data_IF_421115998731
#
_entry.id   IF_421115998731
#
_cell.length_a   1.000
_cell.length_b   1.000
_cell.length_c   1.000
_cell.angle_alpha   90.00
_cell.angle_beta   90.00
_cell.angle_gamma   90.00
#
_symmetry.space_group_name_H-M   'P 1'
#
loop_
_entity.id
_entity.type
_entity.pdbx_description
1 polymer ?
#
# COMPACT_ATOMS: atom_id res chain seq x y z
N UNK A 1 24.32 46.08 18.38
CA UNK A 1 25.51 44.72 18.30
C UNK A 1 24.87 43.74 19.18
N UNK A 2 24.12 42.80 18.14
CA UNK A 2 24.00 41.29 18.11
C UNK A 2 23.62 41.08 16.92
N UNK A 3 24.30 40.34 15.88
CA UNK A 3 23.85 39.96 14.74
C UNK A 3 23.52 38.36 15.26
N UNK A 4 22.63 37.76 14.55
CA UNK A 4 22.38 36.18 14.26
C UNK A 4 21.14 35.48 14.25
N UNK A 5 20.04 34.56 13.36
CA UNK A 5 20.80 34.91 12.22
C UNK A 5 19.45 34.05 11.35
N UNK A 6 18.80 34.04 10.46
CA UNK A 6 17.87 33.27 9.70
C UNK A 6 17.75 31.92 9.94
N UNK A 7 16.10 31.47 9.86
CA UNK A 7 15.61 30.23 9.91
C UNK A 7 14.69 30.55 8.83
N UNK A 8 15.05 31.34 8.11
CA UNK A 8 13.78 31.03 6.64
C UNK A 8 13.44 29.76 5.97
N UNK A 9 12.25 28.85 6.95
CA UNK A 9 12.03 27.75 6.40
C UNK A 9 11.80 27.37 5.02
N UNK A 10 12.76 27.18 4.50
CA UNK A 10 12.57 27.35 2.92
C UNK A 10 11.65 25.95 2.74
N UNK A 11 10.70 25.71 2.12
CA UNK A 11 9.75 24.92 1.62
C UNK A 11 10.50 24.23 0.69
N UNK A 12 11.34 23.06 0.72
CA UNK A 12 11.76 22.40 -0.36
C UNK A 12 10.90 21.77 -0.43
N UNK A 13 10.12 21.92 -1.52
CA UNK A 13 8.94 21.45 -2.58
C UNK A 13 8.63 20.12 -1.99
N UNK A 14 7.65 19.68 -1.38
CA UNK A 14 6.65 18.96 -2.02
C UNK A 14 6.73 18.28 -3.09
N UNK A 15 7.72 17.52 -3.50
CA UNK A 15 7.21 17.19 -5.10
C UNK A 15 6.39 16.09 -4.93
N UNK A 16 4.79 16.67 -5.31
CA UNK A 16 4.07 15.83 -6.05
C UNK A 16 4.19 14.38 -5.83
N UNK A 17 3.13 13.34 -5.42
CA UNK A 17 3.46 12.26 -5.45
C UNK A 17 2.67 11.43 -6.34
N UNK A 18 1.85 12.70 -7.29
CA UNK A 18 1.01 12.09 -8.23
C UNK A 18 2.11 12.60 -9.67
N UNK A 19 2.11 11.45 -10.53
CA UNK A 19 2.49 11.46 -11.84
C UNK A 19 3.63 12.08 -12.27
N UNK A 20 4.54 11.00 -11.78
CA UNK A 20 5.65 11.07 -12.29
C UNK A 20 5.61 11.58 -13.93
N UNK A 21 6.64 12.77 -14.38
CA UNK A 21 6.78 13.18 -15.88
C UNK A 21 7.21 11.32 -16.58
N UNK A 22 6.81 10.88 -17.49
CA UNK A 22 6.98 9.78 -18.33
C UNK A 22 8.71 10.28 -18.71
N UNK A 23 9.55 9.34 -18.19
CA UNK A 23 11.09 9.53 -18.88
C UNK A 23 11.13 8.78 -20.14
N UNK A 24 12.03 8.85 -20.98
CA UNK A 24 11.83 8.12 -22.12
C UNK A 24 13.84 8.16 -21.88
N UNK A 25 14.10 6.53 -21.79
CA UNK A 25 15.58 6.14 -21.75
C UNK A 25 16.17 5.55 -22.97
N UNK A 26 15.43 5.40 -24.04
CA UNK A 26 15.60 4.93 -24.93
C UNK A 26 14.78 3.72 -25.71
N UNK A 27 15.13 3.08 -26.81
CA UNK A 27 14.41 2.10 -27.12
C UNK A 27 14.72 0.57 -26.46
N UNK A 28 15.35 0.45 -25.84
CA UNK A 28 15.39 -0.79 -24.47
C UNK A 28 16.05 0.02 -23.56
N UNK A 29 15.79 0.95 -22.77
CA UNK A 29 15.93 1.38 -21.62
C UNK A 29 15.82 1.17 -20.46
N UNK A 30 14.81 0.04 -20.29
CA UNK A 30 14.78 -0.66 -19.32
C UNK A 30 14.78 -2.29 -19.68
N UNK A 31 15.57 -2.97 -18.82
CA UNK A 31 15.96 -4.33 -18.91
C UNK A 31 15.25 -5.21 -18.13
N UNK A 32 15.18 -6.73 -17.66
CA UNK A 32 14.97 -7.44 -17.03
C UNK A 32 16.69 -7.38 -16.15
N UNK A 33 17.61 -6.88 -16.01
CA UNK A 33 18.98 -6.91 -15.32
C UNK A 33 19.01 -5.22 -15.22
N UNK A 34 18.36 -4.71 -15.48
CA UNK A 34 18.32 -2.97 -14.87
C UNK A 34 16.76 -2.18 -15.29
N UNK A 35 15.78 -3.11 -14.13
CA UNK A 35 14.50 -2.76 -14.56
C UNK A 35 14.37 -1.31 -14.16
N UNK A 36 13.13 -0.72 -14.37
CA UNK A 36 12.76 0.36 -14.53
C UNK A 36 11.66 0.87 -13.47
N UNK A 37 11.63 1.80 -12.55
CA UNK A 37 10.51 2.73 -12.21
C UNK A 37 9.21 3.13 -12.66
N UNK A 38 8.71 3.15 -11.71
CA UNK A 38 7.13 3.44 -12.73
C UNK A 38 7.60 5.17 -13.58
N UNK A 39 6.86 5.20 -14.39
CA UNK A 39 6.96 6.40 -15.65
C UNK A 39 8.35 6.07 -16.04
N UNK A 40 9.16 5.50 -16.08
CA UNK A 40 10.27 5.43 -16.97
C UNK A 40 9.99 4.22 -18.17
N UNK A 41 10.46 4.09 -19.29
CA UNK A 41 10.24 3.75 -20.66
C UNK A 41 11.60 3.77 -21.08
N UNK A 42 12.32 2.58 -22.41
CA UNK A 42 11.45 2.16 -22.61
C UNK A 42 11.27 0.90 -22.37
N UNK A 43 9.89 0.10 -22.18
CA UNK A 43 9.95 -1.40 -21.34
C UNK A 43 9.52 -2.16 -22.90
N UNK A 44 10.14 -3.42 -22.33
CA UNK A 44 9.52 -4.61 -23.86
C UNK A 44 8.64 -5.08 -23.41
N UNK A 45 8.96 -5.64 -21.81
CA UNK A 45 7.98 -6.71 -21.05
C UNK A 45 7.92 -6.28 -19.26
N UNK A 46 6.98 -6.83 -18.48
CA UNK A 46 6.60 -6.66 -17.22
C UNK A 46 8.29 -7.06 -16.70
N UNK A 47 8.75 -7.98 -16.80
CA UNK A 47 10.26 -8.20 -16.54
C UNK A 47 11.37 -7.34 -16.32
N UNK A 48 11.13 -5.80 -17.67
CA UNK A 48 11.61 -4.99 -17.51
C UNK A 48 11.45 -3.36 -16.39
N UNK A 49 10.39 -4.03 -15.70
CA UNK A 49 9.73 -2.75 -14.80
C UNK A 49 10.41 -3.77 -13.00
N UNK A 50 10.34 -2.68 -12.42
CA UNK A 50 10.84 -2.89 -10.90
C UNK A 50 9.59 -3.67 -10.26
N UNK A 51 10.53 -4.60 -9.52
CA UNK A 51 9.10 -5.46 -8.56
C UNK A 51 7.77 -6.14 -9.27
N UNK A 52 7.19 -5.33 -8.50
CA UNK A 52 5.30 -5.60 -8.98
C UNK A 52 4.79 -4.54 -9.99
N UNK A 53 5.55 -3.57 -10.55
CA UNK A 53 5.13 -3.13 -11.81
C UNK A 53 4.94 -3.70 -13.41
N UNK A 54 3.80 -3.00 -14.28
CA UNK A 54 3.60 -3.63 -15.18
C UNK A 54 4.36 -3.00 -16.37
N UNK A 55 4.19 -3.31 -17.70
CA UNK A 55 4.80 -2.67 -18.46
C UNK A 55 3.56 -1.84 -19.20
N UNK A 56 3.38 -1.08 -19.70
CA UNK A 56 2.20 -0.48 -20.32
C UNK A 56 2.76 -0.02 -21.73
N UNK A 57 2.10 -1.27 -22.38
CA UNK A 57 2.36 -0.85 -24.37
C UNK A 57 1.56 -0.09 -24.91
N UNK A 58 2.12 0.74 -25.71
CA UNK A 58 1.73 1.94 -26.34
C UNK A 58 1.94 1.67 -28.21
N UNK A 59 0.50 2.30 -28.31
CA UNK A 59 0.91 2.23 -30.09
C UNK A 59 1.26 4.01 -30.21
N UNK A 60 0.80 4.85 -29.18
CA UNK A 60 0.77 6.48 -29.43
C UNK A 60 1.19 7.05 -28.26
N UNK A 61 0.16 8.30 -27.37
CA UNK A 61 0.39 8.63 -26.87
C UNK A 61 -0.66 8.48 -25.73
N UNK A 62 -1.36 6.72 -25.76
CA UNK A 62 -2.07 6.38 -24.92
C UNK A 62 -1.44 7.12 -23.18
N UNK A 63 -2.67 7.33 -22.49
CA UNK A 63 -2.24 7.88 -21.35
C UNK A 63 -1.85 6.46 -20.27
N UNK A 64 -0.60 6.54 -19.74
CA UNK A 64 0.02 5.60 -19.30
C UNK A 64 -0.80 5.66 -17.40
N UNK A 65 -0.97 4.84 -16.69
CA UNK A 65 -2.16 4.56 -16.05
C UNK A 65 -0.58 5.27 -14.71
N UNK A 66 -1.12 5.89 -13.93
CA UNK A 66 -0.63 7.03 -13.17
C UNK A 66 0.54 7.80 -13.06
N UNK A 67 0.80 8.17 -14.63
CA UNK A 67 1.98 8.66 -14.85
C UNK A 67 1.62 10.29 -15.54
N UNK A 68 2.02 11.27 -15.35
CA UNK A 68 1.69 12.44 -15.99
C UNK A 68 1.51 12.43 -17.23
N UNK A 69 1.23 12.90 -18.48
CA UNK A 69 0.74 12.85 -20.08
C UNK A 69 1.59 14.12 -20.57
N UNK A 70 2.18 14.17 -21.40
CA UNK A 70 3.53 15.14 -22.03
C UNK A 70 4.51 14.92 -21.52
N UNK A 71 5.27 16.50 -22.17
CA UNK A 71 6.73 16.69 -21.92
C UNK A 71 8.08 16.17 -22.69
N UNK A 72 8.82 16.28 -22.59
CA UNK A 72 9.75 15.25 -23.81
C UNK A 72 10.33 13.94 -23.63
N UNK A 73 9.76 13.48 -22.36
CA UNK A 73 9.69 11.88 -22.70
C UNK A 73 8.32 11.39 -22.61
N UNK A 74 7.35 11.84 -23.00
CA UNK A 74 6.53 11.34 -23.22
C UNK A 74 6.29 11.30 -25.26
N UNK A 75 6.90 9.85 -25.62
CA UNK A 75 7.35 9.50 -27.09
C UNK A 75 6.38 8.59 -27.67
N UNK A 76 5.69 8.91 -28.62
CA UNK A 76 4.66 7.66 -29.42
C UNK A 76 5.23 6.77 -29.39
N UNK A 77 4.35 5.75 -28.83
CA UNK A 77 4.68 4.34 -29.43
C UNK A 77 5.99 3.96 -28.17
N UNK A 78 6.06 4.73 -27.33
CA UNK A 78 7.30 4.16 -26.47
C UNK A 78 6.27 3.60 -25.51
N UNK A 79 6.70 2.57 -24.60
CA UNK A 79 6.37 1.83 -23.46
C UNK A 79 6.88 2.21 -22.27
N UNK A 80 6.32 2.43 -20.98
CA UNK A 80 6.40 2.75 -19.60
C UNK A 80 5.88 1.83 -18.61
N UNK A 81 7.06 1.28 -17.85
CA UNK A 81 6.78 0.75 -16.13
C UNK A 81 5.58 2.10 -15.43
N UNK A 82 4.91 1.09 -15.12
CA UNK A 82 3.14 1.54 -14.17
C UNK A 82 2.91 0.86 -12.78
N UNK A 83 2.02 1.70 -12.24
CA UNK A 83 1.52 1.05 -10.91
C UNK A 83 2.25 0.89 -10.14
N UNK A 84 2.29 0.17 -8.72
CA UNK A 84 2.71 0.46 -7.82
C UNK A 84 3.81 -1.22 -7.49
N UNK A 85 5.09 -0.43 -7.22
CA UNK A 85 6.03 -1.60 -6.20
C UNK A 85 5.10 -1.77 -4.86
N UNK A 86 4.64 -2.82 -4.52
CA UNK A 86 4.49 -3.82 -3.78
C UNK A 86 5.26 -4.89 -2.85
N UNK A 87 6.65 -4.68 -3.84
CA UNK A 87 7.90 -5.50 -2.86
C UNK A 87 8.25 -4.34 -2.50
N UNK A 88 8.65 -3.05 -2.76
CA UNK A 88 9.43 -2.01 -1.86
C UNK A 88 8.30 -1.75 -0.96
N UNK A 89 7.14 -1.66 -1.15
CA UNK A 89 6.36 -1.03 0.11
C UNK A 89 6.38 -2.47 1.14
N UNK A 90 6.28 -3.74 0.75
CA UNK A 90 6.65 -4.97 1.92
C UNK A 90 7.92 -4.91 2.46
N UNK A 91 8.77 -4.49 1.60
CA UNK A 91 10.63 -4.41 2.35
C UNK A 91 10.80 -3.21 2.97
N UNK A 92 10.00 -1.93 3.07
CA UNK A 92 10.00 -0.93 3.73
C UNK A 92 8.88 -0.91 5.04
N UNK A 93 7.88 -1.78 4.86
CA UNK A 93 7.16 -2.36 5.83
C UNK A 93 7.78 -3.14 7.03
N UNK A 94 8.84 -4.16 6.81
CA UNK A 94 9.27 -5.04 7.47
C UNK A 94 10.38 -4.34 7.76
N UNK A 95 11.15 -3.43 7.13
CA UNK A 95 12.10 -2.75 7.59
C UNK A 95 12.24 -1.32 8.92
N UNK A 96 11.19 -0.97 8.55
CA UNK A 96 11.12 0.50 9.10
C UNK A 96 9.60 0.75 9.61
N UNK A 97 8.99 0.10 8.62
CA UNK A 97 6.86 0.84 9.01
C UNK A 97 6.41 0.11 10.27
N UNK A 98 6.81 -1.17 10.44
CA UNK A 98 5.83 -2.23 11.31
C UNK A 98 6.47 -1.90 12.96
N UNK A 99 7.69 -2.03 13.01
CA UNK A 99 8.32 -1.47 14.34
C UNK A 99 8.40 0.09 14.74
N UNK A 100 7.95 0.66 13.94
CA UNK A 100 7.75 2.70 14.01
C UNK A 100 6.44 2.45 14.28
N UNK A 101 5.35 1.84 13.79
CA UNK A 101 4.02 1.91 14.06
C UNK A 101 3.64 1.07 15.60
N UNK A 102 4.46 0.11 15.70
CA UNK A 102 4.22 -0.26 17.28
C UNK A 102 4.54 0.35 18.04
N UNK A 103 5.79 0.77 17.71
CA UNK A 103 6.57 2.00 19.21
C UNK A 103 5.59 2.88 19.24
N UNK A 104 4.61 3.02 18.49
CA UNK A 104 3.63 4.37 18.97
C UNK A 104 1.97 3.61 19.44
N UNK A 105 2.25 1.98 19.31
CA UNK A 105 0.54 1.47 20.01
C UNK A 105 0.92 1.20 21.34
N UNK A 106 -0.05 1.85 22.26
CA UNK A 106 -0.27 0.87 24.01
C UNK A 106 -0.73 -0.16 24.00
N UNK A 107 -0.42 -0.83 24.75
CA UNK A 107 -1.15 -2.36 25.03
C UNK A 107 -1.15 -3.23 23.55
N UNK A 108 -0.13 -3.09 22.85
CA UNK A 108 -0.31 -3.84 21.88
C UNK A 108 -0.39 -5.55 22.30
N UNK A 109 -1.69 -6.17 21.76
CA UNK A 109 -0.89 -7.53 22.11
C UNK A 109 -0.60 -8.54 21.19
N UNK A 110 0.21 -9.39 21.32
CA UNK A 110 1.45 -9.96 20.48
C UNK A 110 0.21 -11.27 19.70
N UNK A 111 -0.64 -11.30 19.18
CA UNK A 111 -1.21 -12.53 18.43
C UNK A 111 -0.40 -13.02 17.80
N UNK A 112 -0.72 -15.23 17.69
CA UNK A 112 0.33 -15.75 17.43
C UNK A 112 0.06 -16.53 15.92
N UNK A 113 -0.76 -16.41 15.25
CA UNK A 113 -1.02 -16.93 13.88
C UNK A 113 -0.94 -15.63 12.60
N UNK A 114 -1.47 -15.59 11.53
CA UNK A 114 -1.12 -14.64 10.44
C UNK A 114 0.03 -14.18 9.47
N UNK A 115 0.98 -15.48 9.53
CA UNK A 115 1.93 -15.53 8.49
C UNK A 115 1.33 -16.90 7.35
N UNK A 116 0.17 -17.76 7.54
CA UNK A 116 0.23 -18.81 6.67
C UNK A 116 -1.30 -18.92 6.65
N UNK A 117 -2.01 -20.05 6.36
CA UNK A 117 -3.53 -19.54 5.42
C UNK A 117 -3.91 -18.67 5.38
N UNK A 118 -5.52 -18.44 5.36
CA UNK A 118 -6.37 -17.79 4.92
C UNK A 118 -6.94 -17.12 6.05
N UNK A 119 -6.65 -17.17 6.88
CA UNK A 119 -7.32 -16.71 8.22
C UNK A 119 -6.36 -16.81 9.23
N UNK A 120 -6.63 -15.37 10.45
CA UNK A 120 -6.14 -16.33 11.38
C UNK A 120 -7.14 -16.86 12.05
N UNK A 121 -6.99 -18.36 12.49
CA UNK A 121 -7.50 -18.97 13.26
C UNK A 121 -7.77 -19.05 14.57
N UNK A 122 -7.02 -18.45 15.54
CA UNK A 122 -7.29 -17.50 16.90
C UNK A 122 -6.78 -16.55 17.30
N UNK A 123 -5.37 -16.45 16.75
CA UNK A 123 -4.46 -15.11 17.10
C UNK A 123 -4.07 -15.61 19.16
N UNK A 124 -4.65 -16.33 19.43
CA UNK A 124 -4.28 -16.56 20.98
C UNK A 124 -5.80 -15.51 21.65
N UNK A 125 -6.27 -16.24 22.72
CA UNK A 125 -6.96 -15.28 23.74
C UNK A 125 -8.64 -15.24 23.25
N UNK A 126 -8.80 -15.71 22.27
CA UNK A 126 -10.08 -15.60 21.46
C UNK A 126 -10.34 -14.25 20.75
N UNK A 127 -9.40 -14.06 20.15
CA UNK A 127 -9.17 -12.42 19.66
C UNK A 127 -9.71 -12.84 17.95
N UNK A 128 -10.22 -14.20 17.37
CA UNK A 128 -10.51 -14.71 16.13
C UNK A 128 -11.10 -16.15 16.40
N UNK A 129 -11.87 -16.74 15.76
CA UNK A 129 -12.38 -17.46 15.70
C UNK A 129 -12.79 -17.86 13.96
N UNK A 130 -11.03 -17.87 12.93
CA UNK A 130 -11.27 -17.80 11.72
C UNK A 130 -11.59 -16.40 10.61
N UNK A 131 -11.01 -15.87 11.59
CA UNK A 131 -11.24 -14.29 10.71
C UNK A 131 -9.89 -13.33 10.11
N UNK A 132 -10.34 -12.30 9.90
CA UNK A 132 -9.20 -11.68 8.96
C UNK A 132 -8.63 -12.09 7.84
N UNK A 133 -10.30 -13.21 7.04
CA UNK A 133 -9.87 -13.38 5.78
C UNK A 133 -9.81 -12.60 5.19
N UNK A 134 -9.22 -12.39 3.99
CA UNK A 134 -8.56 -11.00 2.68
C UNK A 134 -9.30 -11.09 1.77
N UNK A 135 -10.04 -10.55 1.11
CA UNK A 135 -10.93 -10.17 -0.14
C UNK A 135 -10.75 -9.53 -0.89
N UNK A 136 -10.83 -9.74 -2.42
CA UNK A 136 -10.88 -8.35 -3.34
C UNK A 136 -12.01 -8.48 -4.17
N UNK A 137 -12.33 -7.50 -4.86
CA UNK A 137 -13.66 -7.25 -6.16
C UNK A 137 -12.62 -6.44 -6.83
N UNK A 138 -12.82 -6.72 -8.51
CA UNK A 138 -12.60 -6.49 -9.76
C UNK A 138 -13.72 -5.45 -9.81
N UNK A 139 -13.41 -3.94 -10.63
CA UNK A 139 -14.30 -2.94 -10.90
C UNK A 139 -15.27 -3.80 -11.54
N UNK A 140 -15.01 -5.10 -12.37
CA UNK A 140 -16.05 -5.47 -13.74
C UNK A 140 -17.22 -6.90 -12.35
N UNK A 141 -16.76 -6.50 -10.98
CA UNK A 141 -17.34 -7.69 -10.21
C UNK A 141 -16.85 -9.06 -9.97
N UNK A 142 -15.88 -9.31 -10.20
CA UNK A 142 -15.72 -10.55 -9.97
C UNK A 142 -14.39 -10.50 -9.01
N UNK A 143 -14.86 -12.00 -8.19
CA UNK A 143 -14.30 -11.82 -6.89
C UNK A 143 -13.28 -12.71 -6.54
N UNK A 144 -12.64 -12.05 -5.39
CA UNK A 144 -11.08 -13.26 -5.10
C UNK A 144 -11.39 -12.88 -3.54
N UNK A 145 -11.63 -14.49 -3.33
CA UNK A 145 -12.05 -14.49 -1.96
C UNK A 145 -10.84 -15.38 -1.33
N UNK A 146 -11.01 -15.13 0.37
CA UNK A 146 -10.07 -15.93 1.45
C UNK A 146 -8.86 -16.15 0.82
N UNK A 147 -7.69 -14.94 0.02
CA UNK A 147 -6.52 -14.82 -0.17
C UNK A 147 -5.59 -15.68 0.68
N UNK A 148 -4.85 -16.16 0.76
CA UNK A 148 -3.65 -17.24 1.39
C UNK A 148 -2.52 -15.81 1.65
N UNK A 149 -2.54 -16.21 3.18
CA UNK A 149 -0.99 -15.55 3.85
C UNK A 149 -0.32 -16.37 3.25
N UNK A 150 0.57 -14.58 2.70
CA UNK A 150 1.99 -15.22 2.30
C UNK A 150 3.94 -15.02 2.89
N UNK A 151 3.28 -14.02 4.00
CA UNK A 151 4.63 -13.79 4.46
C UNK A 151 6.21 -13.81 3.93
N UNK A 152 6.04 -12.92 2.58
CA UNK A 152 6.84 -12.93 1.89
C UNK A 152 6.74 -11.12 1.40
N UNK A 153 7.41 -10.44 1.25
CA UNK A 153 7.77 -9.12 0.23
C UNK A 153 7.79 -9.41 -0.98
N UNK A 154 7.61 -11.04 -1.53
CA UNK A 154 7.66 -10.65 -3.34
C UNK A 154 5.73 -10.88 -3.84
N UNK A 155 5.16 -10.05 -4.41
CA UNK A 155 4.14 -10.28 -4.77
C UNK A 155 3.66 -11.39 -4.98
N UNK A 156 2.28 -11.41 -5.35
CA UNK A 156 1.56 -13.09 -6.23
C UNK A 156 0.50 -12.33 -6.54
N UNK A 157 -0.07 -13.32 -7.53
CA UNK A 157 -1.28 -12.23 -8.59
C UNK A 157 -2.76 -13.34 -8.05
N UNK A 158 -3.53 -11.81 -7.63
CA UNK A 158 -4.95 -12.46 -7.31
C UNK A 158 -5.65 -12.01 -8.43
N UNK A 159 -5.64 -13.08 -9.47
CA UNK A 159 -6.25 -13.03 -11.29
C UNK A 159 -5.28 -12.37 -11.84
N UNK A 160 -5.66 -11.75 -13.17
CA UNK A 160 -4.13 -11.25 -13.95
C UNK A 160 -4.51 -9.80 -13.91
N UNK A 161 -4.62 -8.65 -13.32
CA UNK A 161 -4.54 -7.86 -12.84
C UNK A 161 -3.83 -7.31 -11.39
N UNK A 162 -4.55 -8.03 -10.57
CA UNK A 162 -4.36 -7.42 -9.14
C UNK A 162 -3.32 -8.66 -8.76
N UNK A 163 -2.30 -7.72 -7.94
CA UNK A 163 -1.16 -8.39 -7.40
C UNK A 163 -1.43 -8.13 -5.67
N UNK A 164 -0.67 -8.88 -4.75
CA UNK A 164 -0.68 -8.39 -3.42
C UNK A 164 0.04 -9.54 -2.54
N UNK A 165 0.61 -8.53 -1.54
CA UNK A 165 1.44 -9.44 -0.93
C UNK A 165 1.04 -9.48 1.09
N UNK A 166 0.96 -10.27 1.67
CA UNK A 166 0.93 -10.17 2.95
C UNK A 166 1.58 -10.40 3.85
N UNK A 167 2.30 -9.77 5.08
CA UNK A 167 2.75 -9.70 5.69
C UNK A 167 2.75 -9.64 7.37
N UNK A 168 3.57 -10.59 8.05
CA UNK A 168 3.17 -9.70 9.68
C UNK A 168 4.76 -9.55 10.50
N UNK A 169 4.93 -8.25 10.86
CA UNK A 169 5.96 -7.48 11.16
C UNK A 169 6.12 -7.05 12.71
N UNK A 170 6.94 -7.18 13.36
CA UNK A 170 6.27 -6.31 15.01
C UNK A 170 4.97 -6.74 15.74
N UNK A 171 4.08 -7.50 15.19
CA UNK A 171 2.66 -7.43 15.58
C UNK A 171 1.56 -6.46 14.63
N UNK A 172 2.38 -5.90 13.94
CA UNK A 172 1.49 -5.24 13.06
C UNK A 172 1.17 -6.16 11.88
N UNK A 173 0.07 -6.50 11.33
CA UNK A 173 -0.23 -7.40 9.98
C UNK A 173 -0.23 -6.25 8.34
N UNK A 174 0.02 -6.63 7.45
CA UNK A 174 0.32 -5.85 6.31
C UNK A 174 -0.69 -6.71 5.30
N UNK A 175 -1.86 -6.49 4.80
CA UNK A 175 -1.86 -6.33 2.98
C UNK A 175 -1.25 -5.39 2.35
N UNK A 176 -1.01 -5.77 1.06
CA UNK A 176 -0.67 -4.77 -0.17
C UNK A 176 -1.23 -4.95 -0.93
N UNK A 177 -2.02 -4.43 -1.89
CA UNK A 177 -2.25 -4.03 -3.56
C UNK A 177 -1.95 -3.38 -4.65
N UNK A 178 -1.19 -4.15 -5.33
CA UNK A 178 -1.04 -3.14 -6.50
C UNK A 178 -2.27 -3.86 -7.84
N UNK A 179 -2.44 -2.94 -7.88
CA UNK A 179 -3.86 -3.13 -9.81
C UNK A 179 -3.56 -2.25 -10.69
N UNK A 180 -2.77 -2.01 -11.65
CA UNK A 180 -2.14 -1.61 -12.07
C UNK A 180 -3.31 -0.82 -13.15
N UNK A 181 -4.39 -1.27 -14.10
CA UNK A 181 -5.35 -1.23 -14.67
C UNK A 181 -6.36 -0.66 -13.77
N UNK A 182 -6.09 0.09 -12.68
CA UNK A 182 -7.19 0.39 -11.46
C UNK A 182 -8.05 -0.65 -11.74
N UNK A 183 -8.58 -1.87 -11.52
CA UNK A 183 -9.34 -2.58 -11.22
C UNK A 183 -9.77 -3.06 -9.99
N UNK A 184 -9.02 -2.43 -9.06
CA UNK A 184 -9.44 -3.07 -7.53
C UNK A 184 -10.64 -1.96 -7.28
N UNK A 185 -12.01 -2.92 -7.22
CA UNK A 185 -13.52 -2.33 -7.05
C UNK A 185 -13.57 -2.64 -6.48
N UNK A 186 -12.93 -3.34 -4.99
CA UNK A 186 -13.41 -3.52 -3.45
C UNK A 186 -12.29 -4.27 -2.65
N UNK A 187 -12.55 -3.92 -1.60
CA UNK A 187 -11.56 -4.98 -0.60
C UNK A 187 -13.30 -4.87 0.78
N UNK A 188 -12.40 -6.30 1.20
CA UNK A 188 -13.00 -6.45 2.55
C UNK A 188 -12.74 -7.39 3.57
N UNK A 189 -12.60 -7.43 4.55
CA UNK A 189 -12.00 -8.54 5.41
C UNK A 189 -13.35 -9.34 5.97
N UNK A 190 -12.95 -10.50 6.17
CA UNK A 190 -14.69 -11.38 6.29
C UNK A 190 -14.03 -12.38 7.69
N UNK A 191 -15.40 -13.43 7.59
CA UNK A 191 -14.91 -14.40 8.92
C UNK A 191 -15.42 -14.04 10.34
N UNK A 192 -15.03 -14.68 11.45
CA UNK A 192 -15.40 -14.73 12.83
C UNK A 192 -14.64 -13.89 13.52
N UNK A 193 -14.89 -12.68 14.36
CA UNK A 193 -14.15 -12.45 15.41
C UNK A 193 -14.40 -13.37 16.74
N UNK A 194 -13.72 -13.28 17.36
CA UNK A 194 -13.84 -14.34 18.59
C UNK A 194 -14.47 -13.48 19.50
N UNK A 195 -15.43 -12.20 19.56
CA UNK A 195 -15.63 -11.59 20.35
C UNK A 195 -17.05 -11.96 21.30
N UNK A 196 -17.21 -13.09 20.90
CA UNK A 196 -18.99 -14.06 21.62
C UNK A 196 -20.04 -12.83 21.64
N UNK A 197 -20.30 -12.10 20.88
CA UNK A 197 -21.19 -11.20 21.13
C UNK A 197 -20.74 -10.13 21.98
N UNK A 198 -19.78 -9.82 22.44
CA UNK A 198 -19.49 -8.83 23.72
C UNK A 198 -18.42 -7.65 22.92
N UNK A 199 -18.39 -6.70 23.79
CA UNK A 199 -17.72 -5.51 23.67
C UNK A 199 -18.82 -4.65 22.91
N UNK A 200 -17.56 -3.86 21.77
CA UNK A 200 -17.97 -2.52 21.04
C UNK A 200 -17.55 -2.65 19.69
N UNK A 201 -17.44 -1.80 18.87
CA UNK A 201 -17.66 -1.31 17.60
C UNK A 201 -17.20 -0.14 17.00
N UNK A 202 -16.37 0.10 16.43
CA UNK A 202 -15.67 1.31 16.18
C UNK A 202 -15.48 1.82 14.47
N UNK A 203 -15.96 2.38 14.02
CA UNK A 203 -15.44 2.62 12.26
C UNK A 203 -15.74 4.23 11.55
N UNK A 204 -14.56 4.35 10.91
CA UNK A 204 -15.05 6.06 10.11
C UNK A 204 -14.19 6.25 9.37
N UNK A 205 -14.12 7.18 8.66
CA UNK A 205 -13.53 7.72 7.34
C UNK A 205 -12.25 9.31 8.44
N UNK A 206 -11.48 8.63 8.08
CA UNK A 206 -9.99 9.82 8.74
C UNK A 206 -9.59 10.71 8.13
N UNK A 207 -10.61 11.27 6.60
CA UNK A 207 -9.62 11.61 5.85
C UNK A 207 -8.33 11.79 4.90
N UNK A 208 -7.79 12.84 4.06
CA UNK A 208 -6.55 12.60 3.62
C UNK A 208 -5.31 12.72 5.27
N UNK A 209 -4.42 11.80 4.42
CA UNK A 209 -3.00 11.57 5.03
C UNK A 209 -2.38 12.84 4.87
N UNK A 210 -1.44 13.52 5.98
CA UNK A 210 -1.18 14.72 6.52
C UNK A 210 0.34 14.22 6.08
N UNK A 211 0.99 13.00 5.62
CA UNK A 211 2.30 12.44 5.43
C UNK A 211 2.69 12.53 4.11
N UNK A 212 1.89 11.70 2.92
CA UNK A 212 1.38 11.64 2.00
C UNK A 212 0.36 11.91 0.95
N UNK A 213 0.17 13.23 0.26
CA UNK A 213 -1.08 13.28 -0.35
C UNK A 213 -1.87 12.75 -0.95
N UNK A 214 -3.39 13.04 -0.91
CA UNK A 214 -4.38 11.67 -1.75
C UNK A 214 -4.34 10.44 -1.43
N UNK A 215 -3.45 9.99 -0.51
CA UNK A 215 -4.00 8.74 0.35
C UNK A 215 -4.77 9.23 1.26
N UNK A 216 -6.10 8.15 1.55
CA UNK A 216 -6.85 8.33 2.59
C UNK A 216 -7.18 7.13 3.58
N UNK A 217 -7.70 7.12 4.81
CA UNK A 217 -7.36 6.41 5.88
C UNK A 217 -9.26 5.89 6.05
N UNK A 218 -9.93 4.51 6.26
CA UNK A 218 -10.72 3.93 7.13
C UNK A 218 -10.68 3.19 8.20
N UNK A 219 -10.85 3.46 9.27
CA UNK A 219 -10.50 2.14 10.37
C UNK A 219 -11.87 1.78 10.82
N UNK A 220 -11.98 0.39 11.42
CA UNK A 220 -12.91 -0.65 11.93
C UNK A 220 -11.97 -0.99 13.41
N UNK A 221 -12.88 -1.28 14.26
CA UNK A 221 -12.31 -1.47 15.31
C UNK A 221 -13.48 -2.39 16.25
N UNK A 222 -13.30 -4.01 16.83
CA UNK A 222 -13.74 -4.46 17.69
C UNK A 222 -12.62 -4.45 19.02
N UNK A 223 -13.62 -4.01 20.08
CA UNK A 223 -12.64 -3.47 21.92
C UNK A 223 -13.59 -3.94 22.70
N UNK A 224 -13.36 -4.25 23.70
CA UNK A 224 -13.95 -4.13 25.35
C UNK A 224 -15.33 -5.23 25.65
N UNK A 225 -14.64 -6.27 24.51
CA UNK A 225 -15.29 -7.78 24.65
C UNK A 225 -14.41 -8.74 25.37
N UNK A 226 -13.88 -8.71 26.05
CA UNK A 226 -12.85 -9.81 26.80
C UNK A 226 -11.46 -9.97 26.49
N UNK A 227 -11.61 -10.29 25.29
CA UNK A 227 -10.82 -10.81 24.13
C UNK A 227 -9.76 -9.35 23.51
N UNK A 228 -8.56 -10.11 23.25
CA UNK A 228 -7.71 -8.36 22.13
C UNK A 228 -8.53 -8.01 21.54
N UNK A 229 -8.35 -6.66 21.79
CA UNK A 229 -9.10 -5.88 20.42
C UNK A 229 -8.57 -6.11 18.84
N UNK A 230 -9.58 -6.20 18.14
CA UNK A 230 -9.47 -5.78 16.61
C UNK A 230 -9.29 -4.56 16.09
N UNK A 231 -7.82 -4.29 15.56
CA UNK A 231 -7.88 -2.71 14.77
C UNK A 231 -7.42 -2.90 13.70
N UNK A 232 -8.14 -2.11 12.75
CA UNK A 232 -8.02 -2.50 11.44
C UNK A 232 -8.33 -1.14 10.40
N UNK A 233 -7.08 -1.15 9.23
CA UNK A 233 -7.19 0.19 8.69
C UNK A 233 -6.72 0.01 7.17
N UNK A 234 -7.82 0.47 6.43
CA UNK A 234 -8.09 0.38 4.78
C UNK A 234 -7.33 2.03 4.39
N UNK A 235 -6.20 1.87 3.94
CA UNK A 235 -5.70 2.93 3.12
C UNK A 235 -5.73 3.09 1.45
N UNK A 236 -6.63 3.98 0.99
CA UNK A 236 -6.31 3.87 -0.73
C UNK A 236 -6.49 5.02 -1.38
N UNK A 237 -6.18 5.85 -2.70
CA UNK A 237 -5.87 6.82 -3.44
C UNK A 237 -7.06 7.71 -3.48
N UNK A 238 -8.17 6.72 -3.39
CA UNK A 238 -9.81 7.80 -3.71
C UNK A 238 -10.51 7.83 -1.99
N UNK A 239 -11.22 8.92 -1.91
CA UNK A 239 -12.04 9.29 -0.91
C UNK A 239 -13.33 8.95 -1.41
N UNK A 240 -13.86 8.35 -2.42
CA UNK A 240 -14.99 7.97 -3.05
C UNK A 240 -16.10 6.73 -2.78
N UNK A 241 -15.34 5.89 -1.97
CA UNK A 241 -15.75 4.38 -2.01
C UNK A 241 -16.94 4.41 -0.54
N UNK A 242 -17.82 3.89 -0.68
CA UNK A 242 -18.43 3.36 0.36
C UNK A 242 -18.15 2.73 1.35
N UNK A 243 -18.32 3.08 2.71
CA UNK A 243 -17.77 2.22 4.02
C UNK A 243 -18.38 1.51 4.64
N UNK A 244 -18.82 0.38 4.64
CA UNK A 244 -19.21 -0.63 5.66
C UNK A 244 -18.80 -1.80 6.73
N UNK A 245 -19.42 -2.00 7.84
CA UNK A 245 -18.74 -2.98 8.59
C UNK A 245 -20.11 -3.88 8.96
N UNK A 246 -19.23 -5.26 9.82
CA UNK A 246 -20.56 -5.62 9.95
C UNK A 246 -21.32 -5.73 11.10
N UNK A 247 -22.73 -6.15 10.67
CA UNK A 247 -23.80 -5.84 12.02
C UNK A 247 -23.66 -6.29 13.31
N UNK A 248 -22.61 -6.95 13.84
CA UNK A 248 -22.40 -7.98 14.86
C UNK A 248 -20.83 -7.22 15.26
N UNK A 249 -20.60 -7.83 16.51
CA UNK A 249 -18.86 -7.42 16.90
C UNK A 249 -18.02 -8.83 16.67
N UNK A 250 -18.97 -9.50 16.52
CA UNK A 250 -18.48 -11.17 15.58
C UNK A 250 -17.98 -11.01 14.31
N UNK A 251 -19.25 -10.31 13.54
CA UNK A 251 -18.61 -10.32 12.17
C UNK A 251 -17.64 -9.21 11.93
N UNK A 252 -16.77 -10.79 11.15
CA UNK A 252 -15.53 -9.85 10.88
C UNK A 252 -15.22 -9.06 9.51
N UNK A 253 -16.75 -8.86 8.75
CA UNK A 253 -16.18 -7.35 7.60
C UNK A 253 -15.81 -5.97 7.85
N UNK A 254 -15.27 -5.47 7.18
CA UNK A 254 -14.73 -4.56 7.46
C UNK A 254 -14.56 -4.03 5.69
N UNK A 255 -15.55 -3.25 5.25
CA UNK A 255 -15.39 -3.08 3.66
C UNK A 255 -15.41 -1.48 3.06
N UNK A 256 -14.72 -2.00 1.92
CA UNK A 256 -14.92 -0.36 1.33
C UNK A 256 -15.06 -0.60 0.02
N UNK A 257 -16.48 -0.44 -0.54
CA UNK A 257 -16.96 -0.65 -2.37
C UNK A 257 -16.29 0.14 -2.87
N UNK A 258 -16.31 0.10 -4.38
CA UNK A 258 -16.38 1.52 -5.32
C UNK A 258 -17.62 0.71 -6.02
N UNK A 259 -18.60 1.90 -6.19
CA UNK A 259 -20.14 1.75 -6.88
C UNK A 259 -19.66 1.64 -8.94
N UNK A 260 -18.49 1.95 -9.25
CA UNK A 260 -17.63 1.97 -10.42
C UNK A 260 -16.49 2.33 -10.49
N UNK A 261 -15.56 1.47 -11.65
CA UNK A 261 -14.21 1.73 -11.62
C UNK A 261 -13.73 1.00 -10.45
N UNK A 262 -12.39 1.36 -9.97
CA UNK A 262 -11.23 1.20 -9.18
C UNK A 262 -9.88 1.97 -9.14
N UNK A 263 -9.03 1.64 -8.01
CA UNK A 263 -8.14 1.98 -7.28
C UNK A 263 -6.49 1.11 -8.42
N UNK A 264 -5.55 1.73 -8.59
CA UNK A 264 -4.21 0.98 -8.61
C UNK A 264 -3.44 0.60 -7.07
N UNK A 265 -4.16 0.88 -6.00
CA UNK A 265 -3.35 0.49 -4.56
C UNK A 265 -4.38 0.63 -3.71
N UNK A 266 -4.28 -0.43 -3.04
CA UNK A 266 -4.31 -0.08 -1.47
C UNK A 266 -4.01 -1.03 -0.53
N UNK A 267 -3.30 -0.48 0.55
CA UNK A 267 -3.24 -0.86 2.18
C UNK A 267 -4.17 -1.34 3.10
N UNK A 268 -3.92 -2.38 3.47
CA UNK A 268 -4.37 -2.85 5.20
C UNK A 268 -3.62 -2.55 5.69
N UNK A 269 -3.82 -2.00 7.18
CA UNK A 269 -2.79 -2.92 8.31
C UNK A 269 -4.14 -3.41 9.40
N UNK A 270 -3.48 -4.10 9.87
CA UNK A 270 -4.03 -4.62 11.03
C UNK A 270 -3.12 -4.75 12.72
N UNK A 271 -3.61 -4.47 13.48
CA UNK A 271 -3.01 -4.51 14.88
C UNK A 271 -4.19 -5.16 15.99
N UNK A 272 -3.69 -5.59 17.13
CA UNK A 272 -4.26 -6.43 18.09
C UNK A 272 -3.82 -5.43 19.55
N UNK A 273 -5.00 -5.12 19.98
CA UNK A 273 -4.53 -4.68 21.44
C UNK A 273 -5.35 -5.38 22.93
N UNK A 274 -4.28 -5.66 24.18
CA UNK A 274 -4.59 -6.59 24.93
C UNK A 274 -5.60 -6.22 25.94
N UNK A 275 -6.56 -7.55 26.04
CA UNK A 275 -7.75 -7.09 27.28
C UNK A 275 -9.14 -6.13 26.70
N UNK A 276 -8.87 -6.17 25.18
CA UNK A 276 -9.97 -5.51 24.43
C UNK A 276 -9.80 -3.79 24.81
N UNK A 277 -8.53 -3.41 24.70
CA UNK A 277 -8.15 -2.02 24.65
C UNK A 277 -8.55 -1.28 23.65
N UNK A 278 -9.21 -0.65 23.54
CA UNK A 278 -9.76 0.72 22.97
C UNK A 278 -8.75 1.72 22.07
N UNK A 279 -8.63 1.66 21.21
CA UNK A 279 -7.26 2.57 20.75
C UNK A 279 -8.75 3.83 20.02
N UNK A 280 -8.36 5.20 20.40
CA UNK A 280 -8.70 6.41 19.96
C UNK A 280 -8.57 6.69 18.60
N UNK A 281 -9.05 7.41 17.43
CA UNK A 281 -9.27 7.61 16.27
C UNK A 281 -7.80 8.50 15.71
N UNK A 282 -6.75 8.94 16.69
CA UNK A 282 -5.99 9.50 16.94
C UNK A 282 -4.57 8.16 16.01
N UNK A 283 -4.50 7.20 16.74
CA UNK A 283 -3.72 6.01 16.74
C UNK A 283 -4.05 5.45 15.21
N UNK A 284 -4.96 5.62 14.80
CA UNK A 284 -5.33 4.98 13.16
C UNK A 284 -4.61 5.84 12.35
N UNK A 285 -4.94 7.53 12.43
CA UNK A 285 -4.34 8.81 11.91
C UNK A 285 -2.73 8.54 11.79
N UNK A 286 -2.32 8.18 13.06
CA UNK A 286 -0.50 8.44 12.92
C UNK A 286 -0.32 7.07 12.90
N UNK A 287 -0.95 5.65 12.71
CA UNK A 287 -0.49 4.44 11.81
C UNK A 287 -0.37 4.48 10.15
N UNK A 288 -1.24 5.53 9.57
CA UNK A 288 -1.38 5.42 8.29
C UNK A 288 -0.68 6.11 8.02
N UNK A 289 -0.09 7.51 8.61
CA UNK A 289 0.97 8.99 8.60
C UNK A 289 2.04 7.89 7.98
N UNK A 290 2.22 7.08 9.55
CA UNK A 290 3.99 6.04 9.42
C UNK A 290 4.17 5.55 8.61
N UNK A 291 3.09 5.12 8.12
CA UNK A 291 3.27 4.20 7.43
C UNK A 291 3.55 4.42 5.97
N UNK A 292 2.71 5.46 5.69
CA UNK A 292 2.93 6.18 4.33
C UNK A 292 3.80 7.04 4.21
N UNK A 293 4.54 7.74 5.20
CA UNK A 293 5.82 8.10 5.10
C UNK A 293 6.99 7.52 4.99
N UNK A 294 7.10 5.87 5.72
CA UNK A 294 8.27 4.82 5.57
C UNK A 294 8.04 4.72 4.47
N UNK A 295 7.17 4.21 3.69
CA UNK A 295 6.66 3.71 1.99
C UNK A 295 7.44 4.82 0.79
N UNK A 296 6.94 6.46 1.76
CA UNK A 296 6.76 6.81 0.50
C UNK A 296 8.18 8.40 0.33
N UNK A 297 8.55 8.84 1.98
CA UNK A 297 8.87 9.58 2.23
C UNK A 297 10.92 9.16 2.33
N UNK A 298 10.92 7.88 2.96
CA UNK A 298 11.64 6.79 3.44
C UNK A 298 12.02 6.52 2.16
N UNK A 299 11.25 6.27 1.18
CA UNK A 299 11.69 5.67 -0.24
C UNK A 299 12.25 6.85 -1.20
N UNK A 300 12.45 7.88 -0.58
CA UNK A 300 14.10 8.82 -1.29
C UNK A 300 14.85 8.57 -1.07
N UNK A 301 15.26 7.55 -0.60
CA UNK A 301 16.81 6.98 -0.40
C UNK A 301 16.35 5.82 -1.33
N UNK A 302 15.26 4.79 -1.54
CA UNK A 302 15.15 3.93 -2.51
C UNK A 302 14.85 4.37 -3.88
N UNK A 303 13.85 5.39 -4.25
CA UNK A 303 14.34 6.15 -5.86
C UNK A 303 15.45 6.82 -5.75
N UNK A 304 16.20 6.41 -5.09
CA UNK A 304 18.08 7.39 -4.95
C UNK A 304 18.62 6.13 -6.00
N UNK A 305 18.31 4.84 -5.40
CA UNK A 305 19.46 3.43 -5.54
C UNK A 305 19.03 2.89 -7.40
N UNK A 306 17.65 3.94 -7.96
CA UNK A 306 18.00 3.55 -9.62
C UNK A 306 18.97 4.86 -10.20
N UNK A 307 19.21 5.82 -9.06
CA UNK A 307 20.20 7.27 -9.73
C UNK A 307 21.69 6.33 -9.90
N UNK A 308 21.66 5.39 -9.54
CA UNK A 308 23.49 4.55 -9.48
C UNK A 308 23.48 4.14 -10.52
N UNK A 309 22.57 3.61 -11.24
CA UNK A 309 22.30 3.02 -13.14
C UNK A 309 22.63 4.01 -14.22
N UNK A 310 22.87 5.36 -13.36
CA UNK A 310 23.08 6.43 -14.46
C UNK A 310 24.63 6.62 -14.70
N UNK A 311 25.93 6.46 -13.82
CA UNK A 311 27.16 6.61 -13.99
C UNK A 311 27.53 5.78 -14.66
N UNK A 312 27.16 4.31 -15.29
CA UNK A 312 28.07 3.26 -15.88
C UNK A 312 28.09 3.72 -17.56
N UNK A 313 26.82 4.65 -17.90
CA UNK A 313 26.98 4.50 -18.81
C UNK A 313 27.25 6.15 -20.27
N UNK A 314 27.65 7.17 -19.49
CA UNK A 314 28.48 8.31 -20.33
C UNK A 314 29.90 7.76 -20.58
N UNK A 315 29.75 6.68 -21.30
CA UNK A 315 31.63 6.73 -22.40
C UNK A 315 31.47 8.35 -22.85
N UNK A 316 32.91 8.63 -22.26
CA UNK A 316 33.07 9.79 -22.88
C UNK A 316 33.42 9.45 -24.44
N UNK A 317 32.74 10.17 -25.42
CA UNK A 317 32.70 10.55 -27.13
C UNK A 317 32.78 11.54 -27.16
N UNK A 318 33.73 12.35 -26.88
CA UNK A 318 34.34 13.60 -27.92
C UNK A 318 34.93 13.45 -28.49
N UNK A 319 34.68 13.32 -29.85
CA UNK A 319 35.65 13.03 -31.13
C UNK A 319 36.12 14.67 -31.74
N UNK A 320 36.96 14.17 -32.63
CA UNK A 320 37.75 15.41 -33.36
C UNK A 320 38.43 15.71 -32.60
#
# INVERSE_FOLDING_TARGET
MWLTSSLTLLFLNAQSVYGTSLTNLGGSGCTSSAPCSACYGDCDSDADCAGSLACFQRGGTETVPGCTSGGSGDISGYDYCYGTDITAVATSFVSSAASAIAGQLPNMYAFLDGTSGTCISDGGGDMYDCGNQINVMTASGTYYTTLAYRQSTTAYSAGSDITYVTYKASNVWLAAFSSPSRNLGAYYTSGNNGADGGGSKAYGYLGQSSAVSGYYGWYKQVYNAGDPSINELIITTDPSWAHSIGSSTDNGEHRLQKGNGGVSELYYLMWAGSSGYGYSTSYFTNAMNTFLSNVYTGATGMLRACARCQEAGRSLTAGS
#
